data_IF_688335127731
#
_entry.id   IF_688335127731
#
_cell.length_a   1.000
_cell.length_b   1.000
_cell.length_c   1.000
_cell.angle_alpha   90.00
_cell.angle_beta   90.00
_cell.angle_gamma   90.00
#
_symmetry.space_group_name_H-M   'P 1'
#
loop_
_entity.id
_entity.type
_entity.pdbx_description
1 polymer ?
#
# COMPACT_ATOMS: atom_id res chain seq x y z
N UNK A 1 -4.60 -13.52 1.08
CA UNK A 1 -3.80 -14.20 1.70
C UNK A 1 -2.82 -14.24 0.87
N UNK A 2 -1.59 -14.02 0.71
CA UNK A 2 -0.77 -14.45 -0.25
C UNK A 2 0.76 -15.35 0.38
N UNK A 3 1.39 -15.63 -0.62
CA UNK A 3 2.62 -17.00 -0.50
C UNK A 3 3.39 -16.11 -1.19
N UNK A 4 4.64 -16.15 -0.37
CA UNK A 4 5.67 -16.20 -1.44
C UNK A 4 7.38 -16.88 -0.54
N UNK A 5 7.36 -17.18 -2.16
CA UNK A 5 8.76 -18.39 -1.98
C UNK A 5 10.12 -17.70 -0.94
N UNK A 6 10.11 -18.85 -0.41
CA UNK A 6 11.78 -18.46 0.86
C UNK A 6 12.90 -17.59 -0.37
N UNK A 7 13.17 -16.54 0.51
CA UNK A 7 14.16 -15.60 -0.14
C UNK A 7 13.75 -14.82 -1.22
N UNK A 8 12.27 -14.81 -1.43
CA UNK A 8 12.05 -13.91 -2.47
C UNK A 8 10.79 -13.38 -1.62
N UNK A 9 10.54 -12.43 -0.46
CA UNK A 9 9.42 -12.50 0.66
C UNK A 9 9.29 -10.47 -0.30
N UNK A 10 10.18 -9.93 -0.52
CA UNK A 10 10.32 -8.79 -0.60
C UNK A 10 9.72 -8.24 -2.13
N UNK A 11 10.59 -9.38 -2.80
CA UNK A 11 9.38 -8.78 -4.26
C UNK A 11 7.86 -9.45 -4.67
N UNK A 12 7.55 -10.32 -4.04
CA UNK A 12 6.19 -10.93 -3.57
C UNK A 12 5.70 -9.74 -3.17
N UNK A 13 5.76 -9.10 -1.99
CA UNK A 13 5.26 -8.07 -0.80
C UNK A 13 4.90 -6.83 -1.73
N UNK A 14 6.16 -6.15 -2.73
CA UNK A 14 6.52 -5.38 -3.94
C UNK A 14 5.65 -5.18 -4.71
N UNK A 15 5.56 -6.68 -5.44
CA UNK A 15 4.88 -6.92 -6.44
C UNK A 15 2.94 -6.92 -5.97
N UNK A 16 2.58 -7.66 -4.50
CA UNK A 16 1.31 -7.13 -4.19
C UNK A 16 1.09 -6.00 -4.27
N UNK A 17 2.25 -5.30 -3.42
CA UNK A 17 1.75 -3.31 -3.35
C UNK A 17 0.90 -2.91 -5.00
N UNK A 18 2.36 -2.87 -5.75
CA UNK A 18 2.12 -2.56 -7.05
C UNK A 18 0.91 -2.93 -7.91
N UNK A 19 0.18 -3.57 -7.60
CA UNK A 19 -0.69 -4.67 -8.14
C UNK A 19 -2.02 -3.99 -7.18
N UNK A 20 -2.06 -3.37 -6.19
CA UNK A 20 -3.11 -3.17 -5.63
C UNK A 20 -2.89 -1.36 -5.88
N UNK A 21 -2.02 -0.95 -5.89
CA UNK A 21 -1.44 0.70 -6.47
C UNK A 21 -2.29 1.00 -7.69
N UNK A 22 -1.58 -0.03 -8.46
CA UNK A 22 -3.00 -0.57 -9.99
C UNK A 22 -4.35 0.09 -10.11
N UNK A 23 -4.72 -0.71 -8.90
CA UNK A 23 -6.10 -0.83 -9.07
C UNK A 23 -6.63 0.56 -8.32
N UNK A 24 -6.13 1.27 -7.10
CA UNK A 24 -6.35 2.58 -6.83
C UNK A 24 -5.79 3.95 -7.92
N UNK A 25 -5.13 3.55 -8.90
CA UNK A 25 -4.74 4.20 -10.15
C UNK A 25 -6.04 4.55 -10.80
N UNK A 26 -6.60 3.60 -11.30
CA UNK A 26 -7.79 3.39 -11.49
C UNK A 26 -9.30 4.68 -10.63
N UNK A 27 -8.76 4.38 -9.55
CA UNK A 27 -9.80 5.67 -8.79
C UNK A 27 -10.74 4.46 -8.21
N UNK A 28 -10.45 3.09 -8.52
CA UNK A 28 -11.32 1.76 -7.88
C UNK A 28 -11.17 1.48 -6.54
N UNK A 29 -11.57 2.68 -5.80
CA UNK A 29 -11.11 2.55 -4.35
C UNK A 29 -11.76 1.36 -3.09
N UNK A 30 -13.28 0.84 -3.83
CA UNK A 30 -14.10 -0.08 -2.77
C UNK A 30 -13.00 -1.17 -3.27
N UNK A 31 -12.66 -1.66 -4.72
CA UNK A 31 -11.56 -3.00 -4.82
C UNK A 31 -10.12 -2.70 -4.46
N UNK A 32 -9.65 -1.28 -4.56
CA UNK A 32 -8.27 -1.50 -3.35
C UNK A 32 -8.64 -2.19 -2.07
N UNK A 33 -9.50 -1.79 -1.32
CA UNK A 33 -9.46 -2.21 -0.21
C UNK A 33 -9.90 -3.26 -0.40
N UNK A 34 -10.89 -3.82 -1.12
CA UNK A 34 -10.97 -5.26 -0.76
C UNK A 34 -9.69 -6.38 -1.40
N UNK A 35 -8.59 -5.99 -1.92
CA UNK A 35 -7.50 -6.98 -1.99
C UNK A 35 -6.67 -7.23 -0.93
N UNK A 36 -6.96 -6.00 0.60
CA UNK A 36 -6.30 -6.52 1.38
C UNK A 36 -7.29 -7.70 2.66
N UNK A 37 -6.79 -8.23 3.38
CA UNK A 37 -7.26 -9.39 4.15
C UNK A 37 -7.81 -8.64 5.05
N UNK A 38 -6.97 -7.77 5.74
CA UNK A 38 -7.90 -6.82 6.81
C UNK A 38 -7.51 -5.40 6.23
N UNK A 39 -8.13 -4.31 6.65
CA UNK A 39 -7.74 -2.87 6.76
C UNK A 39 -8.69 -2.01 7.44
N UNK A 40 -7.51 -1.01 8.38
CA UNK A 40 -7.93 -0.58 9.18
C UNK A 40 -8.31 0.68 8.91
N UNK A 41 -8.67 0.78 7.29
CA UNK A 41 -9.59 1.65 6.71
C UNK A 41 -10.81 1.20 6.11
N UNK A 42 -11.67 1.46 6.97
CA UNK A 42 -13.04 0.40 6.88
C UNK A 42 -13.65 1.04 5.22
N UNK A 43 -14.01 2.23 5.05
CA UNK A 43 -14.74 2.88 4.20
C UNK A 43 -14.06 3.24 3.31
N UNK A 44 -15.26 3.58 1.83
CA UNK A 44 -14.22 4.16 0.65
C UNK A 44 -14.11 5.38 0.69
N UNK A 45 -14.93 6.19 1.85
CA UNK A 45 -15.24 7.60 2.38
C UNK A 45 -13.46 7.92 2.94
N UNK A 46 -13.50 7.06 3.92
CA UNK A 46 -12.02 7.38 4.79
C UNK A 46 -11.29 7.02 3.66
N UNK A 47 -11.08 6.56 2.93
CA UNK A 47 -9.53 6.05 2.13
C UNK A 47 -9.91 7.78 1.22
N UNK A 48 -10.82 8.05 0.51
CA UNK A 48 -10.81 9.30 0.01
C UNK A 48 -10.83 10.37 0.32
N UNK A 49 -10.77 10.53 1.86
CA UNK A 49 -10.02 11.50 2.72
C UNK A 49 -8.81 11.82 2.99
N UNK A 50 -7.93 10.66 3.00
CA UNK A 50 -6.75 9.91 3.03
C UNK A 50 -6.01 10.62 2.08
N UNK A 51 -6.84 10.48 0.91
CA UNK A 51 -6.27 11.07 -0.39
C UNK A 51 -6.23 12.79 -0.23
N UNK A 52 -7.32 13.15 -0.11
CA UNK A 52 -7.36 14.58 0.03
C UNK A 52 -6.07 15.20 1.43
N UNK A 53 -5.90 14.63 2.19
CA UNK A 53 -5.03 15.04 3.17
C UNK A 53 -5.75 15.79 4.65
N UNK A 54 -7.22 14.69 4.49
CA UNK A 54 -8.03 15.15 5.51
C UNK A 54 -8.95 16.66 5.67
N UNK A 55 -8.93 17.11 4.29
CA UNK A 55 -9.18 18.06 3.62
C UNK A 55 -10.24 18.57 2.36
N UNK A 56 -11.64 17.90 2.84
CA UNK A 56 -12.48 17.92 1.65
C UNK A 56 -12.68 18.89 1.11
N UNK A 57 -11.87 20.38 1.01
CA UNK A 57 -11.68 21.49 0.05
C UNK A 57 -10.65 20.94 -1.25
N UNK A 58 -9.93 19.91 -0.67
CA UNK A 58 -8.93 19.51 -2.21
C UNK A 58 -9.25 18.37 -2.88
N UNK A 59 -8.71 18.54 -3.61
CA UNK A 59 -9.15 17.49 -4.76
C UNK A 59 -8.72 16.15 -4.09
N UNK A 60 -9.19 14.96 -4.81
CA UNK A 60 -8.82 13.94 -4.68
C UNK A 60 -7.60 13.34 -5.16
N UNK A 61 -6.15 12.91 -4.72
CA UNK A 61 -5.26 12.87 -5.20
C UNK A 61 -5.42 11.23 -5.86
N UNK A 62 -4.74 12.38 -7.30
CA UNK A 62 -4.72 10.94 -8.21
C UNK A 62 -2.90 10.40 -7.76
N UNK A 63 -3.30 8.99 -7.35
CA UNK A 63 -2.30 7.96 -7.38
C UNK A 63 -1.92 7.33 -8.64
N UNK A 64 -0.46 7.43 -9.10
CA UNK A 64 -0.20 6.64 -10.01
C UNK A 64 0.19 5.02 -9.95
N UNK A 65 0.29 4.71 -10.96
CA UNK A 65 -0.04 2.72 -11.20
C UNK A 65 2.13 2.74 -11.29
N UNK A 66 2.44 2.43 -10.54
CA UNK A 66 4.13 2.14 -10.16
C UNK A 66 4.27 1.09 -11.30
N UNK A 67 3.29 0.58 -11.80
CA UNK A 67 3.93 -0.23 -12.97
C UNK A 67 4.19 0.29 -14.25
N UNK A 68 3.26 1.34 -14.32
CA UNK A 68 3.11 2.49 -15.86
C UNK A 68 4.17 3.17 -15.24
N UNK A 69 3.97 3.99 -14.34
CA UNK A 69 4.57 5.52 -13.58
C UNK A 69 5.80 5.07 -12.84
N UNK A 70 7.01 4.89 -13.06
CA UNK A 70 8.33 5.07 -12.56
C UNK A 70 8.71 5.79 -11.85
N UNK A 71 9.09 6.35 -10.41
CA UNK A 71 9.86 7.18 -10.33
C UNK A 71 11.23 6.91 -9.84
N UNK A 72 12.12 7.69 -9.93
CA UNK A 72 13.34 8.14 -9.69
C UNK A 72 13.87 7.72 -8.31
N UNK A 73 12.92 8.52 -7.18
CA UNK A 73 12.75 8.81 -6.13
C UNK A 73 12.20 7.81 -5.27
N UNK A 74 11.56 6.81 -5.99
CA UNK A 74 10.89 5.37 -5.28
C UNK A 74 11.63 5.55 -3.63
N UNK A 75 10.95 5.14 -2.65
CA UNK A 75 10.85 4.93 -1.27
C UNK A 75 10.09 4.06 -0.95
N UNK A 76 10.63 2.60 -0.67
CA UNK A 76 10.20 1.54 -0.50
C UNK A 76 10.63 0.99 1.00
N UNK A 77 10.12 1.19 2.68
CA UNK A 77 10.60 0.32 3.41
C UNK A 77 10.60 -0.83 4.26
N UNK A 78 10.99 -1.75 3.72
CA UNK A 78 10.63 -3.52 4.13
C UNK A 78 11.29 -3.75 5.64
N UNK A 79 10.80 -4.15 6.46
CA UNK A 79 11.59 -4.04 7.81
C UNK A 79 10.65 -5.63 8.56
N UNK A 80 11.54 -6.38 9.08
CA UNK A 80 11.17 -7.85 9.49
C UNK A 80 10.67 -7.38 11.03
N UNK A 81 9.36 -7.62 11.44
CA UNK A 81 9.31 -7.55 12.96
C UNK A 81 9.68 -8.64 13.96
N UNK A 82 10.06 -7.58 15.04
CA UNK A 82 11.48 -8.27 15.75
C UNK A 82 11.07 -10.06 16.52
N UNK A 83 9.67 -10.21 16.47
CA UNK A 83 8.89 -11.61 17.05
C UNK A 83 9.48 -12.31 16.09
N UNK A 84 9.60 -12.03 14.77
CA UNK A 84 9.52 -13.11 13.88
C UNK A 84 8.21 -13.03 13.25
N UNK A 85 7.14 -12.53 13.68
CA UNK A 85 5.71 -13.17 13.00
C UNK A 85 5.27 -12.07 11.64
N UNK A 86 6.15 -11.75 11.07
CA UNK A 86 6.39 -10.91 9.14
C UNK A 86 7.19 -9.69 9.31
N UNK A 87 6.15 -9.03 8.28
CA UNK A 87 7.16 -7.77 7.92
C UNK A 87 6.64 -6.52 8.08
N UNK A 88 6.52 -5.94 7.96
CA UNK A 88 5.84 -4.42 7.99
C UNK A 88 6.69 -3.45 6.52
N UNK A 89 5.47 -2.93 5.52
CA UNK A 89 6.22 -2.04 4.68
C UNK A 89 5.71 -0.81 4.84
N UNK A 90 6.42 0.33 4.64
CA UNK A 90 6.41 1.92 4.40
C UNK A 90 6.62 1.98 2.48
N UNK A 91 5.71 2.49 2.08
CA UNK A 91 5.55 2.28 0.96
C UNK A 91 5.19 4.15 0.35
N UNK A 92 6.12 4.67 -0.02
CA UNK A 92 5.54 5.96 -0.53
C UNK A 92 4.77 5.66 -2.12
N UNK A 93 3.94 6.51 -1.97
CA UNK A 93 3.06 7.14 -2.92
C UNK A 93 3.49 8.26 -4.29
N UNK A 94 3.30 8.09 -5.71
CA UNK A 94 3.49 8.86 -6.06
C UNK A 94 2.46 10.00 -6.84
N UNK A 95 2.60 10.79 -7.46
CA UNK A 95 1.82 12.04 -8.71
C UNK A 95 2.34 12.28 -9.56
N UNK A 96 1.95 11.96 -10.98
CA UNK A 96 2.95 12.29 -11.98
C UNK A 96 4.22 11.71 -11.65
N UNK A 97 4.86 10.85 -11.19
CA UNK A 97 5.74 10.56 -10.90
C UNK A 97 6.46 11.02 -9.93
N UNK A 98 6.21 11.90 -9.00
CA UNK A 98 6.69 12.56 -8.12
C UNK A 98 6.37 12.25 -6.46
N UNK A 99 6.93 12.05 -5.72
CA UNK A 99 6.75 11.66 -3.90
C UNK A 99 5.61 12.93 -3.70
N UNK A 100 4.10 12.53 -3.29
CA UNK A 100 3.11 13.36 -2.63
C UNK A 100 2.84 13.19 -1.12
N UNK A 101 4.20 13.38 -0.60
CA UNK A 101 3.96 12.83 1.08
C UNK A 101 3.19 11.86 1.56
N UNK A 102 2.19 10.71 0.73
CA UNK A 102 1.48 9.79 1.06
C UNK A 102 2.32 8.74 1.65
N UNK A 103 2.44 7.58 2.46
CA UNK A 103 2.69 6.87 2.73
C UNK A 103 1.92 5.78 3.00
N UNK A 104 2.12 4.77 2.16
CA UNK A 104 1.08 3.83 2.65
C UNK A 104 1.68 2.67 3.65
N UNK A 105 0.78 2.14 4.78
CA UNK A 105 1.78 1.04 5.67
C UNK A 105 0.90 -0.22 5.41
N UNK A 106 1.53 -1.15 5.10
CA UNK A 106 1.27 -2.52 5.32
C UNK A 106 2.00 -3.69 5.99
N UNK A 107 0.96 -4.67 6.84
CA UNK A 107 1.87 -5.39 7.84
C UNK A 107 1.71 -6.77 6.89
N UNK A 108 2.57 -7.86 6.44
CA UNK A 108 2.53 -8.95 6.37
C UNK A 108 2.84 -9.89 7.42
N UNK A 109 2.06 -10.65 7.74
CA UNK A 109 2.13 -11.08 8.96
C UNK A 109 1.76 -13.13 8.48
N UNK A 110 2.67 -13.80 9.19
CA UNK A 110 3.03 -15.27 8.55
C UNK A 110 1.80 -16.24 9.30
N UNK A 111 0.97 -16.66 7.94
CA UNK A 111 -0.13 -17.56 8.49
C UNK A 111 -0.08 -18.77 8.08
N UNK A 112 0.41 -20.06 8.65
CA UNK A 112 0.46 -21.35 7.91
C UNK A 112 1.74 -20.79 6.46
N UNK A 113 1.53 -21.35 5.55
CA UNK A 113 2.62 -21.39 4.33
C UNK A 113 2.55 -19.95 3.72
N UNK A 114 1.64 -19.07 4.34
CA UNK A 114 1.55 -17.78 3.79
C UNK A 114 1.56 -16.51 4.76
N UNK A 115 1.22 -15.21 3.55
CA UNK A 115 0.88 -13.79 4.95
C UNK A 115 -0.44 -13.86 4.66
N UNK A 116 -1.06 -13.30 5.60
CA UNK A 116 -2.19 -12.06 6.04
C UNK A 116 -1.72 -10.51 5.58
N UNK A 117 -2.60 -10.42 4.85
CA UNK A 117 -2.02 -9.17 4.18
C UNK A 117 -2.78 -7.79 4.99
N UNK A 118 -1.96 -6.85 5.95
CA UNK A 118 -2.99 -6.07 6.08
C UNK A 118 -3.21 -4.25 6.14
N UNK A 119 -3.88 -3.86 5.66
CA UNK A 119 -3.65 -2.37 5.56
C UNK A 119 -3.65 -1.83 6.50
N UNK A 120 -2.48 -1.25 7.10
CA UNK A 120 -2.52 -0.51 8.18
C UNK A 120 -2.90 1.42 8.48
N UNK A 121 -2.57 1.95 6.94
CA UNK A 121 -2.81 3.34 7.10
C UNK A 121 -2.27 3.81 6.01
N UNK A 122 -2.77 5.05 5.65
CA UNK A 122 -2.46 5.85 4.63
C UNK A 122 -2.25 7.06 4.83
N UNK A 123 -1.06 7.96 5.39
CA UNK A 123 -1.13 9.00 6.12
C UNK A 123 0.23 9.91 5.47
N UNK A 124 0.25 11.05 6.01
CA UNK A 124 1.52 12.26 5.63
C UNK A 124 2.62 11.87 6.67
N UNK A 125 3.63 10.94 6.57
CA UNK A 125 4.77 11.40 7.21
C UNK A 125 5.50 13.17 7.85
#
# INVERSE_FOLDING_TARGET
MIYAEKGKEQECFIDFVEKALGILAQEKYRDFLAVFDNSRILTEEDLISALQYLDETRPVLKIDDPKQVKSQNQEIYLVALRDGSGYCMDYALTTDGEINDLTLQIEFLKKGDGYIVSLDDLHTL
#
